data_IF_492799152906
#
_entry.id   IF_492799152906
#
_cell.length_a   1.000
_cell.length_b   1.000
_cell.length_c   1.000
_cell.angle_alpha   90.00
_cell.angle_beta   90.00
_cell.angle_gamma   90.00
#
_symmetry.space_group_name_H-M   'P 1'
#
loop_
_entity.id
_entity.type
_entity.pdbx_description
1 polymer ?
#
# COMPACT_ATOMS: atom_id res chain seq x y z
N UNK A 1 6.40 6.98 7.29
CA UNK A 1 5.77 6.54 5.56
C UNK A 1 6.41 5.75 4.84
N UNK A 2 8.23 6.34 4.83
CA UNK A 2 8.87 5.53 3.75
C UNK A 2 9.45 4.66 4.59
N UNK A 3 10.04 4.44 6.14
CA UNK A 3 10.66 3.91 6.67
C UNK A 3 9.77 2.18 6.84
N UNK A 4 8.40 3.05 7.07
CA UNK A 4 7.42 1.67 7.31
C UNK A 4 6.85 0.93 6.03
N UNK A 5 6.88 1.59 5.06
CA UNK A 5 6.81 1.15 3.59
C UNK A 5 8.37 0.05 3.66
N UNK A 6 9.58 0.28 4.19
CA UNK A 6 10.95 -0.49 3.58
C UNK A 6 11.18 -1.28 4.24
N UNK A 7 10.48 -1.33 6.04
CA UNK A 7 10.73 -1.95 7.30
C UNK A 7 9.17 -3.40 7.02
N UNK A 8 8.49 -2.82 8.03
CA UNK A 8 7.42 -3.69 8.44
C UNK A 8 6.44 -4.07 7.91
N UNK A 9 5.96 -2.72 7.14
CA UNK A 9 5.02 -3.38 6.01
C UNK A 9 5.48 -3.27 4.47
N UNK A 10 6.75 -3.77 4.24
CA UNK A 10 7.32 -4.14 2.76
C UNK A 10 6.86 -5.12 2.23
N UNK A 11 6.04 -4.93 1.14
CA UNK A 11 5.17 -5.22 0.14
C UNK A 11 3.83 -5.50 0.39
N UNK A 12 3.12 -4.24 1.23
CA UNK A 12 1.59 -4.04 1.49
C UNK A 12 1.45 -2.49 1.06
N UNK A 13 2.86 -1.39 1.80
CA UNK A 13 2.33 -0.20 1.77
C UNK A 13 3.86 0.03 0.62
N UNK A 14 4.06 0.90 -0.03
CA UNK A 14 4.52 1.64 -0.78
C UNK A 14 4.66 3.03 -0.76
N UNK A 15 6.04 4.05 -0.75
CA UNK A 15 6.39 5.42 -0.73
C UNK A 15 6.81 5.80 -1.98
N UNK A 16 5.95 6.37 -2.66
CA UNK A 16 6.30 7.52 -3.73
C UNK A 16 6.57 9.10 -3.61
N UNK A 17 7.50 9.59 -4.17
CA UNK A 17 7.94 11.05 -4.32
C UNK A 17 8.05 11.60 -5.63
N UNK A 18 7.17 10.64 -6.69
CA UNK A 18 7.04 10.88 -7.72
C UNK A 18 5.75 11.62 -8.08
N UNK A 19 5.19 12.60 -9.34
CA UNK A 19 4.43 13.18 -9.61
C UNK A 19 3.21 12.12 -10.47
N UNK A 20 2.11 11.15 -10.00
CA UNK A 20 1.96 10.22 -10.03
C UNK A 20 0.50 10.69 -10.65
N UNK A 21 0.05 9.70 -11.60
CA UNK A 21 -1.57 9.79 -12.27
C UNK A 21 -2.11 8.64 -11.70
N UNK A 22 -3.40 8.29 -12.40
CA UNK A 22 -4.26 6.78 -12.00
C UNK A 22 -3.29 6.20 -12.65
N UNK A 23 -3.20 6.28 -14.28
CA UNK A 23 -2.16 5.06 -15.29
C UNK A 23 -1.16 4.62 -14.56
N UNK A 24 -0.26 5.01 -13.75
CA UNK A 24 0.71 4.41 -13.60
C UNK A 24 0.96 3.39 -12.63
N UNK A 25 -0.51 3.83 -11.80
CA UNK A 25 -0.79 2.49 -10.76
C UNK A 25 -1.73 1.24 -10.97
N UNK A 26 -1.76 0.67 -12.39
CA UNK A 26 -2.56 -0.22 -12.69
C UNK A 26 -1.58 -1.35 -12.81
N UNK A 27 -2.07 -2.48 -12.17
CA UNK A 27 -1.15 -3.52 -11.36
C UNK A 27 -0.34 -3.43 -11.00
N UNK A 28 -0.45 -2.39 -9.87
CA UNK A 28 0.80 -2.29 -8.48
C UNK A 28 0.01 -3.53 -7.71
N UNK A 29 0.72 -4.24 -7.02
CA UNK A 29 0.10 -5.09 -6.11
C UNK A 29 0.37 -4.69 -4.65
N UNK A 30 0.71 -3.78 -4.74
CA UNK A 30 0.76 -2.88 -3.14
C UNK A 30 -0.77 -2.56 -2.89
N UNK A 31 -1.10 -2.53 -1.74
CA UNK A 31 -2.43 -2.19 -0.91
C UNK A 31 -2.24 -0.61 -0.56
N UNK A 32 -1.64 -0.10 -0.50
CA UNK A 32 -1.05 1.33 -0.69
C UNK A 32 0.17 1.88 -0.78
N UNK A 33 -0.14 2.94 -1.55
CA UNK A 33 1.07 3.58 -2.21
C UNK A 33 0.70 5.03 -1.97
N UNK A 34 1.51 5.69 -0.90
CA UNK A 34 1.43 6.90 -0.41
C UNK A 34 2.15 7.96 -0.92
N UNK A 35 1.71 8.97 -1.61
CA UNK A 35 1.99 9.75 -2.14
C UNK A 35 2.65 11.34 -1.28
N UNK A 36 3.68 11.28 -1.49
CA UNK A 36 4.06 12.04 -0.69
C UNK A 36 3.93 13.62 -0.83
N UNK A 37 3.96 14.23 -1.85
CA UNK A 37 4.10 15.60 -3.01
C UNK A 37 2.51 15.32 -3.12
N UNK A 38 1.38 14.90 -3.08
CA UNK A 38 0.18 15.40 -2.98
C UNK A 38 -0.21 15.38 -1.44
N UNK A 39 0.26 15.27 -0.50
CA UNK A 39 0.30 15.76 0.54
C UNK A 39 0.34 16.51 1.42
N UNK A 40 -0.82 17.39 2.00
CA UNK A 40 -0.78 18.79 2.46
C UNK A 40 -0.98 18.83 3.91
N UNK A 41 0.26 19.60 4.68
CA UNK A 41 -0.01 19.64 5.96
C UNK A 41 -0.33 21.31 6.58
N UNK A 42 -1.73 21.53 7.04
CA UNK A 42 -2.53 22.55 6.72
C UNK A 42 -2.06 22.99 8.17
N UNK A 43 -1.56 22.27 9.48
CA UNK A 43 -0.92 22.73 10.45
C UNK A 43 -0.26 21.62 11.19
N UNK A 44 0.25 21.57 12.12
CA UNK A 44 0.96 20.57 13.55
C UNK A 44 0.34 19.73 13.68
N UNK A 45 -1.27 19.59 13.56
CA UNK A 45 -1.69 18.80 14.25
C UNK A 45 -3.32 18.45 12.67
N UNK A 46 -2.79 19.13 11.55
CA UNK A 46 -3.99 18.39 10.67
C UNK A 46 -2.95 18.12 9.82
N UNK A 47 -3.45 17.64 9.19
CA UNK A 47 -2.64 16.81 7.75
C UNK A 47 -3.61 16.26 6.60
N UNK A 48 -3.54 16.59 5.82
CA UNK A 48 -4.04 15.79 4.28
C UNK A 48 -3.18 14.82 3.52
N UNK A 49 -3.94 13.48 3.83
CA UNK A 49 -2.58 12.39 3.11
C UNK A 49 -3.30 12.17 1.90
N UNK A 50 -2.90 11.53 0.91
CA UNK A 50 -3.29 10.95 -0.11
C UNK A 50 -2.41 9.83 -0.46
N UNK A 51 -3.47 8.56 -0.91
CA UNK A 51 -2.63 7.14 -1.23
C UNK A 51 -4.11 6.65 -1.97
N UNK A 52 -2.83 6.29 -2.80
CA UNK A 52 -3.90 5.55 -4.02
C UNK A 52 -3.67 3.81 -3.95
N UNK A 53 -4.59 3.28 -4.51
CA UNK A 53 -4.25 1.67 -4.81
C UNK A 53 -5.14 1.60 -5.96
N UNK A 54 -4.78 0.48 -6.46
CA UNK A 54 -5.32 -0.10 -7.78
C UNK A 54 -6.63 -1.23 -6.95
N UNK A 55 -8.01 -0.54 -7.40
CA UNK A 55 -8.94 -1.56 -6.78
C UNK A 55 -9.03 -2.96 -6.81
N UNK A 56 -8.72 -3.05 -8.42
CA UNK A 56 -8.97 -4.37 -8.87
C UNK A 56 -7.49 -5.76 -8.67
N UNK A 57 -6.73 -4.96 -8.52
CA UNK A 57 -5.38 -5.61 -8.32
C UNK A 57 -4.65 -5.89 -6.83
N UNK A 58 -4.52 -4.56 -6.10
CA UNK A 58 -4.05 -5.01 -5.07
C UNK A 58 -4.82 -5.62 -4.15
N UNK A 59 -6.32 -5.80 -4.30
CA UNK A 59 -7.25 -6.33 -3.01
C UNK A 59 -6.94 -8.05 -3.39
N UNK A 60 -6.96 -8.54 -4.94
CA UNK A 60 -6.63 -9.86 -5.07
C UNK A 60 -5.18 -10.16 -4.27
N UNK A 61 -4.48 -9.86 -4.47
CA UNK A 61 -3.27 -10.21 -3.77
C UNK A 61 -3.09 -10.17 -2.66
N UNK A 62 -3.76 -9.48 -1.73
CA UNK A 62 -4.13 -9.68 -0.53
C UNK A 62 -5.11 -10.70 0.19
N UNK A 63 -5.86 -10.96 -0.77
CA UNK A 63 -6.75 -12.47 -0.70
C UNK A 63 -6.00 -13.70 -0.84
N UNK A 64 -5.16 -13.83 -1.78
CA UNK A 64 -4.16 -14.68 -1.84
C UNK A 64 -3.39 -14.93 -0.55
N UNK A 65 -2.29 -13.81 -0.40
CA UNK A 65 -1.50 -13.39 0.63
C UNK A 65 -2.29 -14.03 2.25
N UNK A 66 -3.94 -13.92 2.08
CA UNK A 66 -4.81 -14.34 3.22
C UNK A 66 -4.87 -16.16 3.07
N UNK A 67 -4.94 -16.76 2.24
CA UNK A 67 -5.23 -17.68 1.84
C UNK A 67 -4.04 -18.63 1.94
N UNK A 68 -2.76 -18.00 1.52
CA UNK A 68 -1.72 -18.85 1.78
C UNK A 68 -1.23 -18.58 3.14
N UNK A 69 -1.28 -17.79 4.28
CA UNK A 69 -1.35 -17.69 5.61
C UNK A 69 -2.10 -18.88 6.10
N UNK A 70 -3.30 -18.67 5.87
CA UNK A 70 -4.59 -19.74 6.13
C UNK A 70 -4.14 -21.31 6.49
N UNK A 71 -3.74 -21.29 5.03
CA UNK A 71 -3.31 -22.64 5.17
C UNK A 71 -1.99 -23.57 5.42
N UNK A 72 -1.03 -22.22 5.77
CA UNK A 72 0.30 -22.68 6.84
C UNK A 72 -0.47 -22.68 7.72
N UNK A 73 -1.01 -21.85 9.05
CA UNK A 73 -1.58 -22.01 9.81
C UNK A 73 -2.54 -23.45 10.10
N UNK A 74 -3.35 -23.42 9.48
CA UNK A 74 -4.26 -24.81 9.86
C UNK A 74 -3.68 -26.21 9.22
N UNK A 75 -3.12 -25.86 7.74
CA UNK A 75 -1.80 -27.49 7.10
C UNK A 75 -0.83 -27.97 7.85
N UNK A 76 -0.52 -27.17 9.06
CA UNK A 76 0.94 -27.31 9.81
C UNK A 76 0.16 -28.55 10.90
N UNK A 77 -0.98 -29.15 10.56
CA UNK A 77 -1.66 -30.47 11.42
C UNK A 77 -1.00 -31.44 10.65
#
# INVERSE_FOLDING_TARGET
MKEAAEGPMKGILEYSEDDLVSSDLNGNPASSIFDAKAGISLNKNFVKLVSWYDNEWGYSRRVLDLLSYMAKVDGAH
#
